data_IF_667376001379
#
_entry.id   IF_667376001379
#
_cell.length_a   1.000
_cell.length_b   1.000
_cell.length_c   1.000
_cell.angle_alpha   90.00
_cell.angle_beta   90.00
_cell.angle_gamma   90.00
#
_symmetry.space_group_name_H-M   'P 1'
#
loop_
_entity.id
_entity.type
_entity.pdbx_description
1 polymer ?
#
# COMPACT_ATOMS: atom_id res chain seq x y z
N UNK A 1 -6.17 -0.72 -13.55
CA UNK A 1 -5.84 -0.71 -12.13
C UNK A 1 -7.50 -1.09 -11.43
N UNK A 2 -7.55 -1.84 -10.98
CA UNK A 2 -9.02 -2.27 -9.99
C UNK A 2 -8.71 -1.83 -8.75
N UNK A 3 -9.15 -0.54 -8.43
CA UNK A 3 -8.97 0.32 -7.22
C UNK A 3 -10.41 -0.05 -6.40
N UNK A 4 -11.04 -0.77 -6.83
CA UNK A 4 -12.29 -1.59 -5.76
C UNK A 4 -11.79 -1.75 -4.87
N UNK A 5 -11.85 -1.41 -3.59
CA UNK A 5 -11.28 -1.96 -1.90
C UNK A 5 -9.88 -1.65 -2.07
N UNK A 6 -9.20 -0.46 -2.64
CA UNK A 6 -8.02 -0.11 -2.66
C UNK A 6 -8.22 1.17 -1.26
N UNK A 7 -7.22 0.91 -0.17
CA UNK A 7 -7.60 1.71 1.05
C UNK A 7 -5.81 2.49 1.19
N UNK A 8 -5.71 3.54 1.41
CA UNK A 8 -4.91 4.23 1.73
C UNK A 8 -4.51 4.33 3.06
N UNK A 9 -3.54 3.96 3.91
CA UNK A 9 -3.11 3.97 5.38
C UNK A 9 -2.76 5.11 5.35
N UNK A 10 -3.02 6.02 6.46
CA UNK A 10 -2.42 7.30 7.07
C UNK A 10 -2.29 7.15 8.36
N UNK A 11 -1.38 7.18 8.79
CA UNK A 11 -0.72 7.86 10.59
C UNK A 11 -0.23 8.45 11.00
N UNK A 12 -1.66 9.28 11.19
CA UNK A 12 -1.17 10.86 12.31
C UNK A 12 -0.97 10.23 14.12
N UNK A 13 0.22 11.00 13.89
CA UNK A 13 0.57 10.25 15.28
C UNK A 13 1.13 9.07 15.55
N UNK A 14 -0.17 8.56 16.42
CA UNK A 14 -0.18 6.71 16.35
C UNK A 14 -0.75 6.11 16.16
N UNK A 15 -2.28 6.71 15.11
CA UNK A 15 -3.58 5.97 15.12
C UNK A 15 -3.32 5.67 13.20
N UNK A 16 -3.58 4.87 13.00
CA UNK A 16 -3.05 4.27 11.66
C UNK A 16 -4.60 4.19 11.19
N UNK A 17 -5.42 4.98 9.99
CA UNK A 17 -6.55 4.62 9.54
C UNK A 17 -6.73 4.53 7.94
N UNK A 18 -7.57 3.90 7.73
CA UNK A 18 -7.38 3.48 6.23
C UNK A 18 -8.61 4.75 5.67
N UNK A 19 -8.47 5.07 4.03
CA UNK A 19 -9.25 6.19 3.45
C UNK A 19 -9.05 4.97 2.16
N UNK A 20 -10.37 4.98 1.87
CA UNK A 20 -11.13 4.37 0.50
C UNK A 20 -9.78 5.13 -1.04
N UNK A 21 -9.29 4.55 -1.72
CA UNK A 21 -8.82 5.14 -2.99
C UNK A 21 -10.35 5.56 -4.18
N UNK A 22 -10.26 6.46 -4.34
CA UNK A 22 -11.58 6.71 -5.37
C UNK A 22 -10.78 7.00 -6.43
N UNK A 23 -9.94 7.12 -7.02
CA UNK A 23 -9.31 7.43 -8.39
C UNK A 23 -7.89 6.62 -8.47
N UNK A 24 -7.24 6.38 -9.71
CA UNK A 24 -6.13 6.29 -10.02
C UNK A 24 -5.92 7.09 -11.52
N UNK A 25 -4.59 7.47 -11.71
CA UNK A 25 -4.08 8.07 -13.00
C UNK A 25 -2.75 7.85 -12.85
N UNK A 26 -1.75 8.04 -14.01
CA UNK A 26 -0.74 8.52 -14.30
C UNK A 26 -0.46 9.91 -14.52
N UNK A 27 0.19 10.44 -13.86
CA UNK A 27 0.97 11.49 -14.07
C UNK A 27 2.11 11.76 -15.28
N UNK A 28 2.38 12.94 -15.87
CA UNK A 28 3.01 13.32 -17.15
C UNK A 28 4.84 12.72 -17.09
N UNK A 29 4.91 12.47 -15.94
CA UNK A 29 6.41 11.77 -15.52
C UNK A 29 5.92 9.96 -15.76
N UNK A 30 5.19 9.47 -15.67
CA UNK A 30 4.68 8.10 -15.79
C UNK A 30 4.57 7.59 -14.11
N UNK A 31 4.93 8.12 -13.52
CA UNK A 31 3.95 8.21 -11.85
C UNK A 31 2.73 7.70 -11.39
N UNK A 32 2.07 6.48 -11.03
CA UNK A 32 0.92 5.90 -10.13
C UNK A 32 0.55 7.30 -9.06
N UNK A 33 -0.12 7.78 -9.70
CA UNK A 33 -1.28 8.51 -8.66
C UNK A 33 -2.48 8.39 -8.06
N UNK A 34 -2.95 8.17 -6.81
CA UNK A 34 -4.04 7.54 -6.35
C UNK A 34 -4.96 8.90 -5.79
N UNK A 35 -6.07 9.08 -6.10
CA UNK A 35 -7.05 9.91 -5.56
C UNK A 35 -7.95 9.33 -4.01
N UNK A 36 -7.50 10.42 -2.93
CA UNK A 36 -8.41 10.29 -1.85
C UNK A 36 -8.52 11.38 -1.31
N UNK A 37 -10.24 11.32 -0.37
CA UNK A 37 -10.34 12.71 0.10
C UNK A 37 -10.25 12.63 1.72
N UNK A 38 -9.22 13.43 2.39
CA UNK A 38 -8.75 13.93 3.69
C UNK A 38 -9.04 15.37 4.07
N UNK A 39 -9.81 15.09 5.38
CA UNK A 39 -10.65 16.42 6.24
C UNK A 39 -10.88 17.53 4.90
N UNK A 40 -12.34 16.73 4.28
CA UNK A 40 -13.24 16.69 3.23
C UNK A 40 -12.02 17.57 1.88
N UNK A 41 -11.07 17.15 2.04
CA UNK A 41 -10.13 17.59 0.34
C UNK A 41 -9.71 16.46 -0.40
N UNK A 42 -9.84 16.58 -1.64
CA UNK A 42 -9.60 15.84 -2.68
C UNK A 42 -7.68 16.27 -2.99
N UNK A 43 -7.36 14.82 -2.55
CA UNK A 43 -5.93 15.11 -3.42
C UNK A 43 -5.29 14.11 -4.09
N UNK A 44 -4.50 14.25 -5.00
CA UNK A 44 -3.58 13.33 -6.04
C UNK A 44 -2.52 12.89 -5.01
N UNK A 45 -1.68 11.65 -4.81
CA UNK A 45 -0.76 11.23 -3.73
C UNK A 45 0.04 9.97 -4.60
N UNK A 46 0.84 10.14 -4.60
CA UNK A 46 2.03 9.19 -4.91
C UNK A 46 1.83 7.80 -4.60
N UNK A 47 0.93 7.04 -5.81
CA UNK A 47 1.06 5.72 -5.03
C UNK A 47 2.56 4.80 -4.17
N UNK A 48 3.51 5.23 -4.47
CA UNK A 48 4.81 4.64 -4.10
C UNK A 48 5.53 5.34 -2.65
N UNK A 49 4.78 6.71 -2.41
CA UNK A 49 4.94 7.61 -1.44
C UNK A 49 4.14 7.01 0.06
N UNK A 50 2.84 5.79 -0.25
CA UNK A 50 1.97 5.76 0.97
C UNK A 50 1.86 4.45 0.80
N UNK A 51 1.69 3.93 1.84
CA UNK A 51 1.08 2.29 2.00
C UNK A 51 -0.25 2.11 1.99
N UNK A 52 -0.38 0.91 1.04
CA UNK A 52 -1.47 0.44 0.64
C UNK A 52 -2.12 -0.51 1.30
N UNK A 53 -3.55 -0.72 1.62
CA UNK A 53 -4.03 -2.11 1.26
C UNK A 53 -5.30 -2.32 1.02
N UNK A 54 -5.55 -3.63 0.46
CA UNK A 54 -6.90 -4.33 0.35
C UNK A 54 -8.02 -4.61 1.23
N UNK A 55 -9.37 -3.84 0.91
CA UNK A 55 -10.13 -4.15 1.82
C UNK A 55 -10.29 -5.79 2.55
N UNK A 56 -9.75 -6.69 1.76
CA UNK A 56 -9.45 -8.42 2.54
C UNK A 56 -8.43 -8.58 3.79
N UNK A 57 -7.81 -7.01 3.94
CA UNK A 57 -6.68 -7.14 5.44
C UNK A 57 -5.23 -7.55 4.44
N UNK A 58 -5.21 -7.49 3.40
CA UNK A 58 -4.04 -7.87 2.80
C UNK A 58 -3.11 -6.40 2.53
N UNK A 59 -1.63 -6.36 2.89
CA UNK A 59 -1.14 -5.13 2.11
C UNK A 59 -0.88 -5.30 0.57
N UNK A 60 -1.13 -3.98 -0.43
CA UNK A 60 -1.31 -3.91 -1.80
C UNK A 60 0.25 -4.06 -2.27
N UNK A 61 0.71 -4.93 -3.51
CA UNK A 61 1.92 -4.86 -4.07
C UNK A 61 1.81 -4.75 -5.69
N UNK A 62 3.06 -3.76 -5.50
CA UNK A 62 2.96 -3.55 -7.38
C UNK A 62 3.61 -4.54 -7.84
N UNK A 63 4.59 -5.36 -7.46
CA UNK A 63 4.99 -6.62 -8.15
C UNK A 63 3.74 -7.37 -8.22
N UNK A 64 3.12 -7.86 -7.17
CA UNK A 64 1.72 -8.60 -7.58
C UNK A 64 0.52 -8.11 -8.41
N UNK A 65 0.62 -6.91 -8.41
CA UNK A 65 -0.43 -6.18 -9.21
C UNK A 65 -0.18 -6.28 -11.11
N UNK A 66 1.54 -6.33 -10.97
CA UNK A 66 1.95 -6.26 -12.21
C UNK A 66 2.13 -7.86 -13.12
N UNK A 67 2.74 -8.83 -11.97
CA UNK A 67 2.26 -10.36 -12.81
C UNK A 67 1.23 -10.64 -12.31
N UNK A 68 -0.45 -10.20 -12.12
CA UNK A 68 -1.61 -10.69 -11.86
C UNK A 68 -1.86 -11.38 -10.74
N UNK A 69 -0.60 -11.40 -9.38
CA UNK A 69 -0.87 -12.27 -8.66
C UNK A 69 -1.27 -11.81 -7.11
N UNK A 70 -2.10 -12.92 -6.79
CA UNK A 70 -2.66 -12.15 -5.25
C UNK A 70 -2.05 -12.92 -4.28
N UNK A 71 -1.28 -12.09 -3.38
CA UNK A 71 -1.10 -12.41 -2.34
C UNK A 71 -0.82 -11.67 -1.10
N UNK A 72 -1.80 -12.90 0.60
CA UNK A 72 -2.20 -12.14 1.21
C UNK A 72 -0.98 -12.55 2.50
N UNK A 73 -0.34 -11.73 3.11
CA UNK A 73 0.25 -11.76 3.74
C UNK A 73 -0.22 -12.23 5.49
N UNK A 74 -0.14 -13.15 6.27
CA UNK A 74 -1.11 -14.09 7.09
C UNK A 74 0.41 -14.44 8.20
N UNK A 75 -0.16 -15.16 9.19
CA UNK A 75 0.70 -15.82 10.03
C UNK A 75 1.53 -16.85 9.85
N UNK A 76 1.08 -17.55 8.50
CA UNK A 76 1.99 -18.47 8.33
C UNK A 76 3.33 -17.76 7.36
N UNK A 77 3.04 -16.64 7.26
CA UNK A 77 4.62 -16.36 6.52
C UNK A 77 5.79 -16.10 7.21
N UNK A 78 6.82 -16.00 6.68
CA UNK A 78 8.19 -15.61 7.58
C UNK A 78 7.86 -14.31 7.87
N UNK A 79 8.29 -14.11 9.27
CA UNK A 79 8.85 -12.81 9.95
C UNK A 79 10.32 -12.28 9.79
N UNK A 80 10.31 -11.26 8.96
CA UNK A 80 11.67 -10.57 8.86
C UNK A 80 12.51 -10.24 10.36
N UNK A 81 13.33 -11.00 10.46
CA UNK A 81 14.13 -10.27 11.73
C UNK A 81 14.44 -9.07 12.44
N UNK A 82 14.54 -8.29 11.05
CA UNK A 82 15.07 -6.53 11.52
C UNK A 82 14.42 -5.84 11.68
N UNK A 83 12.69 -6.52 11.17
CA UNK A 83 11.83 -5.12 11.46
C UNK A 83 10.60 -5.74 11.89
N UNK A 84 10.50 -7.20 12.29
CA UNK A 84 9.09 -7.63 12.91
C UNK A 84 7.87 -7.68 11.79
N UNK A 85 8.19 -7.19 10.65
CA UNK A 85 6.75 -7.59 9.35
C UNK A 85 7.20 -8.84 8.42
N UNK A 86 5.70 -9.35 8.65
CA UNK A 86 5.59 -10.47 7.14
C UNK A 86 6.56 -10.28 6.01
N UNK A 87 6.97 -11.33 5.61
CA UNK A 87 7.88 -11.58 4.29
C UNK A 87 6.68 -11.88 3.34
N UNK A 88 6.83 -11.25 2.09
CA UNK A 88 6.46 -11.85 1.08
C UNK A 88 6.74 -13.09 -0.04
N UNK A 89 6.17 -14.12 0.40
CA UNK A 89 6.63 -15.90 0.21
C UNK A 89 7.14 -15.59 -1.16
N UNK A 90 6.79 -14.91 -2.07
CA UNK A 90 6.55 -14.70 -3.41
C UNK A 90 8.08 -13.86 -3.86
N UNK A 91 8.45 -13.22 -3.19
CA UNK A 91 9.41 -12.03 -3.77
C UNK A 91 10.58 -12.18 -2.19
N UNK A 92 10.57 -12.66 -1.07
CA UNK A 92 11.53 -12.43 -0.21
C UNK A 92 11.67 -11.18 0.66
N UNK A 93 10.76 -9.83 -0.01
CA UNK A 93 11.32 -8.66 0.38
C UNK A 93 10.08 -8.63 1.88
N UNK A 94 11.02 -8.23 2.59
CA UNK A 94 10.16 -7.22 3.89
C UNK A 94 9.43 -6.89 3.60
N UNK A 95 7.78 -6.32 3.54
CA UNK A 95 7.17 -5.26 3.16
C UNK A 95 7.25 -4.13 4.59
N UNK A 96 8.57 -3.97 4.78
CA UNK A 96 8.94 -2.50 5.78
C UNK A 96 8.45 -1.21 4.97
N UNK A 97 6.85 -0.82 4.98
CA UNK A 97 6.71 0.17 4.79
C UNK A 97 7.67 1.10 5.69
N UNK A 98 8.82 1.19 6.23
CA UNK A 98 9.03 2.45 6.78
C UNK A 98 8.90 2.71 5.75
N UNK A 99 8.64 4.45 5.98
CA UNK A 99 9.15 5.50 4.77
C UNK A 99 10.34 5.32 5.16
N UNK A 100 11.21 5.64 4.21
CA UNK A 100 13.10 5.87 3.87
C UNK A 100 13.01 6.90 4.97
N UNK A 101 13.70 6.74 6.19
CA UNK A 101 14.11 7.83 7.31
C UNK A 101 14.94 8.79 6.59
N UNK A 102 14.23 9.81 6.10
CA UNK A 102 15.09 11.15 5.64
C UNK A 102 16.03 11.38 6.29
#
# INVERSE_FOLDING_TARGET
MNIKNLFLVITLKDDPFKVPVEGYRQNKSGNNELLVTLFDQKLWVDAHAVKLFKGRGSTFCWKDHQEGIHIELNETCEVCPDCGWWKCPHCGACRCNKPLRL
#
